data_IF_772832755860
#
_entry.id   IF_772832755860
#
_cell.length_a   1.000
_cell.length_b   1.000
_cell.length_c   1.000
_cell.angle_alpha   90.00
_cell.angle_beta   90.00
_cell.angle_gamma   90.00
#
_symmetry.space_group_name_H-M   'P 1'
#
loop_
_entity.id
_entity.type
_entity.pdbx_description
1 polymer ?
#
# COMPACT_ATOMS: atom_id res chain seq x y z
N UNK A 1 16.63 62.17 61.89
CA UNK A 1 17.40 60.79 61.79
C UNK A 1 16.54 60.22 61.42
N UNK A 2 15.33 59.58 61.64
CA UNK A 2 14.50 58.16 60.62
C UNK A 2 14.44 58.27 59.55
N UNK A 3 13.81 59.37 58.86
CA UNK A 3 13.32 59.74 57.65
C UNK A 3 14.67 59.91 56.58
N UNK A 4 15.86 60.46 56.90
CA UNK A 4 17.20 60.10 55.95
C UNK A 4 17.75 58.83 55.77
N UNK A 5 17.75 57.98 56.86
CA UNK A 5 17.63 56.39 56.47
C UNK A 5 16.54 56.05 55.89
N UNK A 6 15.71 56.70 56.09
CA UNK A 6 14.44 55.44 54.72
C UNK A 6 14.68 56.08 52.93
N UNK A 7 15.04 57.24 53.41
CA UNK A 7 15.71 57.86 51.92
C UNK A 7 16.56 57.09 51.45
N UNK A 8 17.64 57.30 52.04
CA UNK A 8 19.31 56.10 51.60
C UNK A 8 18.62 54.96 51.53
N UNK A 9 17.78 54.40 51.73
CA UNK A 9 17.53 52.80 51.77
C UNK A 9 16.74 52.60 50.74
N UNK A 10 15.77 53.62 50.14
CA UNK A 10 15.29 53.72 48.61
C UNK A 10 15.56 53.84 47.77
N UNK A 11 16.87 55.28 47.84
CA UNK A 11 18.03 55.41 46.65
C UNK A 11 18.69 53.61 47.12
N UNK A 12 19.27 53.33 47.99
CA UNK A 12 20.14 51.91 47.25
C UNK A 12 19.17 50.91 46.75
N UNK A 13 17.94 50.47 46.90
CA UNK A 13 17.04 49.15 46.27
C UNK A 13 17.09 50.33 44.69
N UNK A 14 16.88 51.34 44.82
CA UNK A 14 16.51 51.53 43.31
C UNK A 14 18.37 51.69 42.35
N UNK A 15 19.41 51.44 42.95
CA UNK A 15 20.60 51.42 42.53
C UNK A 15 20.65 50.08 42.50
N UNK A 16 20.38 48.97 42.97
CA UNK A 16 20.72 47.89 43.45
C UNK A 16 19.62 47.05 42.28
N UNK A 17 18.00 47.52 41.69
CA UNK A 17 17.42 47.47 40.87
C UNK A 17 17.45 47.15 39.48
N UNK A 18 18.66 47.81 39.32
CA UNK A 18 19.15 48.37 37.65
C UNK A 18 20.23 47.14 37.46
N UNK A 19 20.92 46.43 37.97
CA UNK A 19 22.57 45.83 38.25
C UNK A 19 22.80 44.63 38.58
N UNK A 20 21.53 43.55 38.76
CA UNK A 20 21.78 42.15 39.00
C UNK A 20 20.81 41.70 38.00
N UNK A 21 21.13 42.15 37.05
CA UNK A 21 20.34 41.59 35.56
C UNK A 21 21.64 41.12 34.74
N UNK A 22 21.80 39.77 35.87
CA UNK A 22 22.58 38.34 35.15
C UNK A 22 22.13 38.99 34.00
N UNK A 23 23.10 38.24 33.04
CA UNK A 23 22.26 37.82 31.15
C UNK A 23 21.53 36.74 31.33
N UNK A 24 20.01 37.19 31.13
CA UNK A 24 19.30 36.15 30.57
C UNK A 24 19.82 35.92 29.45
N UNK A 25 20.95 35.11 29.17
CA UNK A 25 21.23 34.26 27.70
C UNK A 25 20.30 34.17 27.64
N UNK A 26 19.47 34.66 26.50
CA UNK A 26 18.58 34.26 25.53
C UNK A 26 19.19 32.55 25.07
N UNK A 27 18.67 32.04 26.16
CA UNK A 27 18.56 30.20 25.94
C UNK A 27 18.29 30.44 24.20
N UNK A 28 18.48 30.55 23.45
CA UNK A 28 17.95 29.50 22.51
C UNK A 28 17.83 28.45 22.81
N UNK A 29 16.68 28.28 23.19
CA UNK A 29 16.25 26.95 23.05
C UNK A 29 15.89 26.39 21.75
N UNK A 30 17.07 26.78 20.56
CA UNK A 30 17.56 25.98 20.11
C UNK A 30 18.08 24.67 20.21
N UNK A 31 16.86 23.78 20.61
CA UNK A 31 16.76 22.42 20.97
C UNK A 31 17.77 22.11 19.79
N UNK A 32 18.96 21.99 19.81
CA UNK A 32 19.62 21.22 18.69
C UNK A 32 18.87 20.15 18.11
N UNK A 33 18.17 20.59 16.88
CA UNK A 33 17.06 19.50 16.14
C UNK A 33 18.22 18.88 15.12
N UNK A 34 18.13 17.33 16.15
CA UNK A 34 18.73 16.54 15.24
C UNK A 34 18.47 16.01 14.19
N UNK A 35 19.13 15.85 12.88
CA UNK A 35 18.59 14.92 12.34
C UNK A 35 17.83 13.73 12.38
N UNK A 36 16.86 13.14 11.47
CA UNK A 36 15.64 12.18 12.30
C UNK A 36 16.66 10.99 11.79
N UNK A 37 17.33 10.33 11.27
CA UNK A 37 19.02 9.31 11.18
C UNK A 37 18.68 8.98 12.63
N UNK A 38 19.41 10.09 13.43
CA UNK A 38 19.73 10.03 14.57
C UNK A 38 19.56 8.87 15.36
N UNK A 39 18.25 8.60 15.09
CA UNK A 39 17.61 7.26 15.91
C UNK A 39 17.39 5.97 14.83
N UNK A 40 17.92 6.06 13.45
CA UNK A 40 17.60 4.85 12.57
C UNK A 40 18.57 3.78 13.67
N UNK A 41 18.41 2.38 13.21
CA UNK A 41 18.87 1.25 13.32
C UNK A 41 18.95 0.19 12.22
N UNK A 42 19.72 -0.94 12.33
CA UNK A 42 19.64 -2.05 11.42
C UNK A 42 18.85 -2.48 12.26
N UNK A 43 17.24 -2.61 11.36
CA UNK A 43 16.68 -3.31 12.29
C UNK A 43 16.26 -4.75 12.53
N UNK A 44 17.69 -5.68 11.73
CA UNK A 44 18.19 -6.80 11.77
C UNK A 44 19.47 -7.03 11.88
N UNK A 45 20.30 -8.19 12.61
CA UNK A 45 21.04 -8.39 12.90
C UNK A 45 22.11 -9.38 12.29
N UNK A 46 20.92 -9.83 11.08
CA UNK A 46 21.53 -10.61 10.13
C UNK A 46 21.73 -9.31 8.93
N UNK A 47 23.19 -9.75 8.40
CA UNK A 47 23.31 -9.06 7.12
C UNK A 47 22.41 -9.35 5.82
N UNK A 48 21.82 -7.89 5.15
CA UNK A 48 21.00 -8.24 3.95
C UNK A 48 21.50 -9.10 2.99
N UNK A 49 21.04 -10.14 1.97
CA UNK A 49 21.17 -10.52 0.83
C UNK A 49 22.08 -9.62 0.05
N UNK A 50 21.49 -8.54 -0.50
CA UNK A 50 22.11 -7.34 -1.05
C UNK A 50 21.99 -5.84 -0.90
N UNK A 51 22.38 -5.33 -0.03
CA UNK A 51 22.30 -4.05 0.82
C UNK A 51 23.13 -2.72 0.20
N UNK A 52 21.77 -2.32 -0.65
CA UNK A 52 22.23 -0.75 -1.16
C UNK A 52 21.90 0.03 -0.50
N UNK A 53 22.85 1.38 -0.95
CA UNK A 53 22.81 2.64 0.01
C UNK A 53 21.88 3.79 -0.82
N UNK A 54 20.53 4.05 -0.69
CA UNK A 54 19.92 5.31 -1.08
C UNK A 54 19.96 6.80 -0.32
N UNK A 55 20.09 7.78 -1.10
CA UNK A 55 19.59 8.89 -0.37
C UNK A 55 18.46 9.46 0.28
N UNK A 56 18.43 9.37 1.51
CA UNK A 56 17.29 10.04 2.46
C UNK A 56 17.39 11.18 2.62
N UNK A 57 16.25 12.35 2.52
CA UNK A 57 16.44 13.73 2.87
C UNK A 57 15.80 13.71 4.05
N UNK A 58 15.92 14.14 5.06
CA UNK A 58 15.30 14.87 6.21
C UNK A 58 14.67 16.40 5.94
N UNK A 59 13.33 16.24 5.71
CA UNK A 59 12.63 17.47 5.09
C UNK A 59 12.51 18.35 5.91
N UNK A 60 12.56 18.23 7.95
CA UNK A 60 13.00 19.48 8.58
C UNK A 60 14.55 20.42 8.69
N UNK A 61 15.17 19.69 8.41
CA UNK A 61 16.39 20.56 8.44
C UNK A 61 16.80 20.29 6.60
N UNK A 62 16.49 19.97 6.31
CA UNK A 62 16.81 19.42 3.99
C UNK A 62 18.41 19.54 4.14
N UNK A 63 18.55 18.53 5.09
CA UNK A 63 20.15 17.73 5.33
C UNK A 63 19.86 16.06 4.36
N UNK A 64 21.40 15.89 3.91
CA UNK A 64 20.46 14.35 3.33
C UNK A 64 21.82 13.37 3.82
N UNK A 65 21.42 12.06 4.02
CA UNK A 65 22.19 11.09 4.10
C UNK A 65 22.00 9.74 3.56
N UNK A 66 23.09 8.78 3.24
CA UNK A 66 22.02 7.79 2.61
C UNK A 66 22.10 6.43 3.98
N UNK A 67 20.70 5.87 3.46
CA UNK A 67 20.21 5.18 4.18
C UNK A 67 20.95 3.61 4.26
N UNK A 68 20.24 2.58 4.24
CA UNK A 68 20.89 1.23 3.48
C UNK A 68 18.78 0.60 4.17
N UNK A 69 18.87 -0.37 2.11
CA UNK A 69 17.83 -0.90 2.38
C UNK A 69 18.24 -2.24 1.64
N UNK A 70 17.78 -3.85 1.28
CA UNK A 70 17.67 -4.55 1.25
C UNK A 70 17.10 -4.66 -0.20
N UNK A 71 17.49 -5.33 -1.84
CA UNK A 71 17.49 -4.83 -2.81
C UNK A 71 17.42 -6.49 -3.40
N UNK A 72 15.76 -7.04 -4.10
CA UNK A 72 15.86 -8.28 -5.14
C UNK A 72 15.26 -7.60 -6.30
N UNK A 73 15.70 -8.81 -6.93
CA UNK A 73 15.54 -8.97 -8.16
C UNK A 73 13.89 -9.86 -8.89
N UNK A 74 13.83 -9.85 -9.77
CA UNK A 74 13.06 -10.96 -10.41
C UNK A 74 12.65 -11.92 -9.65
N UNK A 75 13.55 -12.49 -9.52
CA UNK A 75 13.72 -13.67 -9.38
C UNK A 75 13.29 -14.12 -7.53
N UNK A 76 12.95 -12.83 -7.19
CA UNK A 76 11.69 -12.79 -5.72
C UNK A 76 10.82 -12.66 -5.58
N UNK A 77 10.12 -13.28 -6.63
CA UNK A 77 8.49 -13.48 -7.26
C UNK A 77 7.93 -12.20 -7.97
N UNK A 78 8.81 -11.15 -9.07
CA UNK A 78 8.86 -10.46 -10.01
C UNK A 78 9.09 -11.50 -11.22
N UNK A 79 8.98 -10.13 -12.09
CA UNK A 79 8.92 -10.89 -14.20
C UNK A 79 9.91 -9.56 -14.76
N UNK A 80 9.56 -9.74 -15.59
CA UNK A 80 10.22 -8.50 -16.35
C UNK A 80 9.65 -7.01 -16.33
N UNK A 81 8.87 -7.12 -15.69
CA UNK A 81 8.21 -5.59 -16.09
C UNK A 81 7.24 -5.15 -14.52
N UNK A 82 7.19 -5.76 -13.72
CA UNK A 82 6.57 -5.51 -12.01
C UNK A 82 6.95 -6.85 -10.79
N UNK A 83 6.84 -6.24 -9.66
CA UNK A 83 6.34 -6.92 -8.90
C UNK A 83 5.02 -6.72 -8.25
N UNK A 84 4.58 -7.61 -7.58
CA UNK A 84 2.99 -7.28 -6.64
C UNK A 84 3.23 -7.49 -5.22
N UNK A 85 3.34 -6.65 -4.62
CA UNK A 85 4.40 -6.19 -2.94
C UNK A 85 2.73 -6.01 -2.31
N UNK A 86 2.63 -7.40 -0.89
CA UNK A 86 1.53 -7.30 0.30
C UNK A 86 2.51 -7.63 1.26
N UNK A 87 1.95 -7.89 2.57
CA UNK A 87 2.33 -7.95 3.75
C UNK A 87 0.86 -8.47 4.70
N UNK A 88 1.77 -9.27 5.66
CA UNK A 88 0.79 -10.01 6.51
C UNK A 88 0.84 -9.30 7.68
N UNK A 89 0.09 -9.70 8.48
CA UNK A 89 -0.32 -8.90 9.84
C UNK A 89 1.33 -9.52 10.81
N UNK A 90 1.87 -10.35 10.49
CA UNK A 90 2.92 -10.99 10.98
C UNK A 90 4.52 -10.54 10.80
N UNK A 91 4.44 -9.53 9.48
CA UNK A 91 5.35 -8.94 8.93
C UNK A 91 6.04 -9.72 7.47
N UNK A 92 5.36 -10.66 6.93
CA UNK A 92 5.76 -12.06 6.17
C UNK A 92 5.33 -10.86 4.77
N UNK A 93 6.66 -10.73 3.63
CA UNK A 93 6.72 -10.24 2.58
C UNK A 93 6.01 -11.40 1.30
N UNK A 94 4.86 -10.65 0.82
CA UNK A 94 4.76 -11.82 -0.62
C UNK A 94 5.04 -10.65 -1.70
N UNK A 95 5.11 -11.66 -2.29
CA UNK A 95 5.02 -11.42 -3.54
C UNK A 95 4.57 -12.19 -4.68
N UNK A 96 3.92 -11.63 -6.13
CA UNK A 96 3.38 -12.25 -7.27
C UNK A 96 3.16 -11.27 -8.28
N UNK A 97 4.24 -10.40 -8.44
CA UNK A 97 4.49 -10.42 -10.44
C UNK A 97 5.02 -11.19 -10.91
N UNK A 98 5.53 -12.00 -10.43
CA UNK A 98 6.29 -13.44 -11.48
C UNK A 98 5.37 -14.52 -11.43
N UNK A 99 5.87 -15.86 -11.76
CA UNK A 99 5.28 -17.11 -12.38
C UNK A 99 4.62 -17.71 -10.64
N UNK A 100 4.83 -17.32 -9.72
CA UNK A 100 4.31 -18.15 -8.60
C UNK A 100 4.28 -16.88 -7.20
N UNK A 101 3.38 -17.60 -6.24
CA UNK A 101 3.69 -16.93 -5.10
C UNK A 101 4.93 -17.30 -4.30
N UNK A 102 5.48 -15.89 -4.13
CA UNK A 102 6.64 -15.95 -3.38
C UNK A 102 7.04 -14.99 -2.12
N UNK A 103 7.25 -15.39 -1.22
CA UNK A 103 7.23 -15.08 0.46
C UNK A 103 8.54 -15.07 0.94
N UNK A 104 8.41 -14.13 2.12
CA UNK A 104 10.12 -14.44 3.20
C UNK A 104 9.21 -14.03 4.26
N UNK A 105 9.66 -14.55 5.79
CA UNK A 105 9.27 -14.68 7.10
C UNK A 105 10.20 -13.59 7.42
N UNK A 106 11.60 -13.47 7.00
CA UNK A 106 12.37 -12.92 7.81
C UNK A 106 13.19 -11.87 6.90
N UNK A 107 11.93 -10.77 6.25
CA UNK A 107 12.75 -9.72 5.75
C UNK A 107 13.35 -10.00 4.77
N UNK A 108 13.31 -11.22 4.07
CA UNK A 108 14.08 -11.59 3.06
C UNK A 108 15.58 -12.32 2.63
N UNK A 109 15.77 -12.94 4.06
CA UNK A 109 16.94 -13.91 4.19
C UNK A 109 16.91 -14.77 3.32
N UNK A 110 15.40 -15.48 3.68
CA UNK A 110 15.12 -16.42 3.02
C UNK A 110 13.67 -16.81 2.54
N UNK A 111 13.77 -17.22 1.46
CA UNK A 111 12.46 -17.50 0.23
C UNK A 111 11.93 -17.94 -0.17
N UNK A 112 11.03 -18.42 0.41
CA UNK A 112 10.11 -19.77 -0.59
C UNK A 112 8.86 -19.29 -1.44
N UNK A 113 8.63 -20.60 -2.37
CA UNK A 113 7.68 -20.33 -3.57
C UNK A 113 6.72 -20.88 -3.84
N UNK A 114 5.80 -21.15 -3.77
CA UNK A 114 4.84 -22.41 -3.76
C UNK A 114 4.43 -22.53 -5.47
N UNK A 115 4.63 -23.95 -6.00
CA UNK A 115 4.59 -24.47 -6.88
C UNK A 115 3.60 -25.48 -6.91
N UNK A 116 2.52 -24.86 -7.76
CA UNK A 116 1.39 -25.83 -7.92
C UNK A 116 1.48 -27.59 -8.17
N UNK A 117 1.46 -28.55 -7.66
CA UNK A 117 1.16 -29.85 -8.30
C UNK A 117 0.32 -30.44 -9.68
N UNK A 118 0.56 -31.26 -10.13
CA UNK A 118 -0.06 -31.98 -11.76
C UNK A 118 -1.79 -31.45 -11.27
N UNK A 119 -2.53 -31.65 -10.15
CA UNK A 119 -3.90 -32.27 -9.91
C UNK A 119 -4.11 -30.94 -9.13
N UNK A 120 -5.43 -30.38 -9.77
CA UNK A 120 -6.18 -29.18 -8.64
C UNK A 120 -6.60 -29.88 -7.52
N UNK A 121 -6.98 -28.87 -6.89
CA UNK A 121 -8.04 -29.25 -5.43
C UNK A 121 -9.05 -30.32 -6.00
N UNK A 122 -9.51 -31.11 -4.94
CA UNK A 122 -10.86 -32.16 -5.22
C UNK A 122 -11.93 -31.02 -5.43
N UNK A 123 -12.23 -29.48 -4.74
CA UNK A 123 -13.28 -29.00 -4.92
C UNK A 123 -13.54 -27.93 -5.88
N UNK A 124 -12.06 -27.85 -6.81
CA UNK A 124 -11.95 -27.53 -7.98
C UNK A 124 -13.03 -27.75 -8.85
N UNK A 125 -14.10 -26.17 -9.49
CA UNK A 125 -14.85 -26.89 -10.72
C UNK A 125 -14.51 -27.48 -11.61
N UNK A 126 -13.40 -27.23 -12.47
CA UNK A 126 -12.74 -27.12 -13.55
C UNK A 126 -11.55 -27.88 -13.43
N UNK A 127 -11.57 -29.30 -13.01
CA UNK A 127 -10.10 -30.14 -13.33
C UNK A 127 -9.11 -30.01 -14.54
N UNK A 128 -8.21 -29.68 -14.63
CA UNK A 128 -7.15 -29.31 -15.79
C UNK A 128 -5.91 -29.61 -14.91
N UNK A 129 -4.78 -30.32 -15.60
CA UNK A 129 -3.75 -30.67 -15.49
C UNK A 129 -2.41 -28.89 -15.77
N UNK A 130 -1.86 -29.35 -14.53
CA UNK A 130 -0.56 -28.07 -14.85
C UNK A 130 0.71 -29.20 -14.72
N UNK A 131 1.55 -28.62 -15.65
CA UNK A 131 3.12 -29.03 -15.69
C UNK A 131 3.55 -27.93 -14.68
N UNK A 132 3.93 -28.69 -13.54
CA UNK A 132 4.64 -27.90 -12.34
C UNK A 132 6.22 -27.80 -12.84
N UNK A 133 6.23 -26.11 -12.56
CA UNK A 133 7.66 -25.58 -12.47
C UNK A 133 7.92 -24.76 -13.79
N UNK A 134 6.67 -25.06 -15.17
CA UNK A 134 6.90 -24.93 -16.36
C UNK A 134 5.87 -24.29 -16.88
N UNK A 135 4.41 -24.36 -16.10
CA UNK A 135 3.20 -23.55 -16.75
C UNK A 135 3.27 -22.51 -15.51
N UNK A 136 3.89 -21.91 -15.46
CA UNK A 136 4.99 -20.36 -14.90
C UNK A 136 3.64 -19.33 -14.66
N UNK A 137 2.62 -19.31 -13.86
CA UNK A 137 1.54 -18.65 -13.60
C UNK A 137 2.12 -17.05 -13.29
N UNK A 138 2.07 -16.47 -14.72
CA UNK A 138 2.64 -15.01 -14.80
C UNK A 138 1.67 -14.01 -13.90
N UNK A 139 2.03 -13.08 -14.16
CA UNK A 139 1.33 -11.94 -13.41
C UNK A 139 0.32 -11.68 -12.71
N UNK A 140 0.30 -11.62 -11.39
CA UNK A 140 -0.25 -12.23 -10.32
C UNK A 140 -0.77 -10.78 -9.20
N UNK A 141 -2.08 -11.19 -8.56
CA UNK A 141 -2.07 -10.28 -6.98
C UNK A 141 -1.99 -11.16 -5.58
N UNK A 142 -1.32 -10.62 -4.87
CA UNK A 142 -1.41 -11.78 -3.76
C UNK A 142 -1.75 -10.24 -2.52
N UNK A 143 -3.03 -11.11 -1.56
CA UNK A 143 -3.76 -10.21 -0.58
C UNK A 143 -3.74 -11.16 0.54
N UNK A 144 -3.78 -10.81 1.74
CA UNK A 144 -3.99 -11.88 3.17
C UNK A 144 -5.55 -11.42 3.10
N UNK A 145 -6.39 -12.35 3.68
CA UNK A 145 -7.76 -12.19 4.28
C UNK A 145 -8.33 -11.71 5.73
N UNK A 146 -9.09 -11.13 6.17
CA UNK A 146 -9.04 -10.86 7.54
C UNK A 146 -9.29 -11.99 8.47
N UNK A 147 -9.20 -13.28 7.81
CA UNK A 147 -9.24 -14.23 8.81
C UNK A 147 -7.88 -15.30 8.61
N UNK A 148 -6.95 -14.51 7.84
CA UNK A 148 -5.03 -14.73 7.84
C UNK A 148 -5.38 -15.72 6.66
N UNK A 149 -6.27 -16.50 5.71
CA UNK A 149 -5.73 -16.69 4.61
C UNK A 149 -4.85 -15.78 3.67
N UNK A 150 -4.04 -16.15 2.74
CA UNK A 150 -3.66 -16.04 1.50
C UNK A 150 -4.29 -16.20 0.03
N UNK A 151 -4.73 -15.53 -0.57
CA UNK A 151 -5.32 -15.22 -1.49
C UNK A 151 -4.26 -15.11 -3.03
N UNK A 152 -4.48 -15.56 -3.77
CA UNK A 152 -3.38 -15.15 -5.12
C UNK A 152 -4.28 -16.02 -6.20
N UNK A 153 -4.12 -14.93 -7.11
CA UNK A 153 -4.63 -14.64 -8.32
C UNK A 153 -3.49 -15.02 -9.53
N UNK A 154 -3.61 -15.32 -10.62
CA UNK A 154 -2.16 -15.59 -11.67
C UNK A 154 -2.86 -15.74 -12.80
N UNK A 155 -2.47 -15.33 -13.97
CA UNK A 155 -2.80 -15.15 -15.66
C UNK A 155 -1.09 -16.17 -15.49
N UNK A 156 -1.46 -17.40 -16.77
CA UNK A 156 -0.80 -17.63 -18.06
C UNK A 156 -1.25 -17.57 -19.32
N UNK A 157 -0.53 -16.74 -20.29
CA UNK A 157 -1.00 -16.46 -21.37
C UNK A 157 -0.57 -17.73 -22.50
N UNK A 158 0.38 -18.62 -22.27
CA UNK A 158 0.79 -19.65 -22.59
C UNK A 158 0.26 -21.09 -22.47
N UNK A 159 0.78 -22.02 -23.65
CA UNK A 159 -0.08 -23.46 -23.67
C UNK A 159 0.15 -23.72 -22.63
N UNK A 160 -0.99 -24.35 -22.01
CA UNK A 160 -0.51 -25.59 -20.52
C UNK A 160 -0.62 -26.98 -21.25
N UNK A 161 -0.47 -27.87 -19.89
CA UNK A 161 -0.78 -28.81 -20.35
C UNK A 161 -1.82 -29.86 -20.68
N UNK A 162 -2.91 -28.97 -20.65
CA UNK A 162 -4.42 -29.34 -21.14
C UNK A 162 -4.60 -28.74 -23.10
N UNK A 163 -3.50 -27.92 -23.51
CA UNK A 163 -3.11 -27.91 -24.45
C UNK A 163 -4.04 -26.29 -25.22
N UNK A 164 -4.58 -25.09 -23.86
CA UNK A 164 -4.79 -24.32 -23.70
C UNK A 164 -4.26 -22.91 -23.64
N UNK A 165 -4.62 -22.00 -23.99
CA UNK A 165 -4.09 -20.51 -23.79
C UNK A 165 -4.70 -19.82 -22.66
N UNK A 166 -4.45 -18.72 -22.26
CA UNK A 166 -4.90 -17.86 -21.48
C UNK A 166 -6.17 -18.31 -20.78
N UNK A 167 -4.64 -19.14 -19.31
CA UNK A 167 -5.26 -19.94 -18.40
C UNK A 167 -5.35 -18.58 -17.18
N UNK A 168 -6.00 -18.60 -15.99
CA UNK A 168 -6.42 -18.63 -14.80
C UNK A 168 -6.23 -19.09 -13.62
N UNK A 169 -5.42 -18.90 -12.66
CA UNK A 169 -5.32 -19.70 -11.46
C UNK A 169 -5.77 -18.68 -10.46
N UNK A 170 -6.59 -20.07 -9.48
CA UNK A 170 -6.68 -19.33 -8.59
C UNK A 170 -5.72 -20.38 -7.74
N UNK A 171 -4.94 -19.70 -6.03
CA UNK A 171 -3.82 -19.91 -5.42
C UNK A 171 -4.10 -19.55 -4.21
N UNK A 172 -4.70 -20.50 -3.08
CA UNK A 172 -5.39 -20.31 -1.76
C UNK A 172 -4.09 -21.36 -0.82
N UNK A 173 -3.86 -19.86 0.08
CA UNK A 173 -2.99 -20.57 1.59
C UNK A 173 -4.06 -20.44 2.42
N UNK A 174 -4.72 -21.57 2.98
CA UNK A 174 -5.63 -21.64 3.68
C UNK A 174 -4.81 -21.74 5.52
N UNK A 175 -4.68 -20.69 6.40
CA UNK A 175 -4.19 -19.98 7.31
C UNK A 175 -4.21 -21.27 8.96
N UNK A 176 -5.75 -21.65 8.37
CA UNK A 176 -6.18 -22.55 9.68
C UNK A 176 -5.94 -24.35 9.11
N UNK A 177 -5.26 -24.51 8.15
CA UNK A 177 -4.71 -25.89 7.60
C UNK A 177 -3.52 -25.93 7.36
N UNK A 178 -2.89 -24.90 7.35
CA UNK A 178 -1.30 -24.28 6.58
C UNK A 178 -0.78 -24.76 5.60
N UNK A 179 -1.80 -25.11 4.68
CA UNK A 179 -1.86 -25.88 3.34
C UNK A 179 -1.99 -24.90 2.45
N UNK A 180 -1.16 -25.00 1.11
CA UNK A 180 -1.13 -24.10 -0.05
C UNK A 180 -2.22 -25.08 -1.01
N UNK A 181 -3.34 -24.55 -1.53
CA UNK A 181 -4.13 -25.17 -3.00
C UNK A 181 -4.40 -24.16 -4.18
N UNK A 182 -4.47 -25.34 -5.31
CA UNK A 182 -5.09 -24.10 -6.54
C UNK A 182 -6.29 -24.70 -6.93
N UNK A 183 -6.56 -24.62 -7.88
CA UNK A 183 -7.96 -24.31 -8.91
C UNK A 183 -7.54 -23.87 -10.15
N UNK A 184 -7.91 -24.08 -11.50
CA UNK A 184 -7.66 -22.97 -12.63
C UNK A 184 -9.45 -23.38 -12.50
N UNK A 185 -9.38 -21.60 -13.05
CA UNK A 185 -10.47 -21.27 -13.62
C UNK A 185 -11.12 -20.78 -14.96
N UNK A 186 -11.96 -21.40 -15.52
CA UNK A 186 -11.98 -21.12 -16.97
C UNK A 186 -12.41 -19.73 -17.06
N UNK A 187 -12.01 -18.72 -17.79
CA UNK A 187 -12.37 -17.18 -18.08
C UNK A 187 -13.32 -17.37 -19.53
N UNK A 188 -14.51 -16.57 -19.61
CA UNK A 188 -14.79 -16.28 -20.75
C UNK A 188 -14.36 -15.09 -21.44
N UNK A 189 -14.07 -14.33 -20.78
CA UNK A 189 -13.38 -12.92 -21.11
C UNK A 189 -11.96 -12.82 -21.23
N UNK A 190 -11.29 -12.14 -22.32
CA UNK A 190 -9.92 -12.42 -21.92
C UNK A 190 -9.56 -11.26 -20.64
N UNK A 191 -8.62 -11.80 -19.94
CA UNK A 191 -7.24 -11.20 -19.05
C UNK A 191 -6.42 -10.96 -20.14
N UNK A 192 -6.77 -9.52 -19.60
CA UNK A 192 -5.00 -9.18 -20.26
C UNK A 192 -4.18 -8.66 -19.78
N UNK A 193 -3.07 -8.70 -19.07
CA UNK A 193 -1.88 -7.99 -18.31
C UNK A 193 -2.37 -8.67 -16.86
N UNK A 194 -2.97 -7.56 -16.41
CA UNK A 194 -3.21 -7.88 -14.77
C UNK A 194 -4.85 -8.38 -13.78
N UNK A 195 -4.60 -9.17 -13.23
CA UNK A 195 -5.33 -9.17 -11.74
C UNK A 195 -4.80 -8.24 -11.01
N UNK A 196 -5.86 -7.53 -10.44
CA UNK A 196 -6.02 -6.50 -9.40
C UNK A 196 -7.36 -7.24 -8.34
N UNK A 197 -6.74 -7.43 -6.97
CA UNK A 197 -7.77 -8.28 -5.99
C UNK A 197 -8.24 -7.56 -4.30
N UNK A 198 -9.18 -7.91 -4.07
CA UNK A 198 -9.69 -7.41 -2.92
C UNK A 198 -10.62 -8.20 -2.08
N UNK A 199 -10.68 -8.40 -0.63
CA UNK A 199 -11.45 -9.08 0.02
C UNK A 199 -12.64 -8.41 0.53
N UNK A 200 -14.12 -8.89 -0.11
CA UNK A 200 -14.86 -8.59 0.54
C UNK A 200 -15.46 -8.85 1.34
N UNK A 201 -15.35 -8.01 2.87
CA UNK A 201 -14.89 -8.80 4.28
C UNK A 201 -16.70 -9.25 4.79
N UNK A 202 -16.71 -10.53 5.24
CA UNK A 202 -17.92 -11.63 5.51
C UNK A 202 -18.57 -11.40 6.71
N UNK A 203 -19.74 -12.05 7.16
CA UNK A 203 -19.64 -12.96 6.66
C UNK A 203 -20.77 -13.23 5.31
N UNK A 204 -20.04 -13.96 4.31
CA UNK A 204 -20.76 -13.71 2.75
C UNK A 204 -22.00 -14.54 2.82
N UNK A 205 -22.85 -14.35 2.22
CA UNK A 205 -24.10 -15.23 2.06
C UNK A 205 -25.24 -14.53 0.90
N UNK A 206 -24.58 -15.26 -0.27
CA UNK A 206 -25.32 -15.22 -1.28
C UNK A 206 -25.74 -16.03 -2.62
N UNK A 207 -25.77 -15.91 -3.53
CA UNK A 207 -26.64 -16.56 -4.60
C UNK A 207 -25.82 -17.63 -5.43
N UNK A 208 -24.07 -17.58 -5.01
CA UNK A 208 -23.16 -18.37 -5.54
C UNK A 208 -22.26 -19.00 -4.58
N UNK A 209 -22.91 -18.57 -3.34
CA UNK A 209 -22.61 -19.77 -1.98
C UNK A 209 -22.31 -18.68 -0.68
N UNK A 210 -21.87 -19.38 0.19
CA UNK A 210 -21.69 -18.43 1.54
C UNK A 210 -19.80 -18.90 2.05
N UNK A 211 -19.10 -18.14 2.44
CA UNK A 211 -18.31 -18.21 2.84
C UNK A 211 -17.72 -17.39 4.46
N UNK A 212 -16.20 -17.36 4.40
CA UNK A 212 -15.98 -16.14 5.61
C UNK A 212 -15.76 -14.68 5.34
N UNK A 213 -15.50 -14.82 4.03
CA UNK A 213 -15.17 -13.34 2.98
C UNK A 213 -15.65 -14.28 1.45
N UNK A 214 -15.63 -13.05 0.87
CA UNK A 214 -15.30 -13.30 -0.88
C UNK A 214 -14.06 -12.56 -1.24
N UNK A 215 -13.56 -13.21 -2.38
CA UNK A 215 -12.64 -12.47 -3.21
C UNK A 215 -13.22 -12.08 -4.44
N UNK A 216 -12.94 -10.80 -4.66
CA UNK A 216 -13.20 -10.02 -5.56
C UNK A 216 -11.65 -9.47 -6.74
N UNK A 217 -11.40 -10.18 -7.66
CA UNK A 217 -10.86 -9.80 -8.85
C UNK A 217 -11.20 -8.80 -10.14
N UNK A 218 -10.69 -8.25 -10.25
CA UNK A 218 -10.98 -7.57 -11.64
C UNK A 218 -9.61 -7.49 -12.88
N UNK A 219 -10.36 -7.76 -13.88
CA UNK A 219 -9.35 -8.20 -14.91
C UNK A 219 -8.94 -5.95 -15.69
N UNK A 220 -8.13 -5.97 -15.48
CA UNK A 220 -7.67 -4.58 -15.98
C UNK A 220 -8.46 -3.68 -15.45
N UNK A 221 -8.19 -2.72 -16.33
CA UNK A 221 -9.07 -1.54 -16.47
C UNK A 221 -10.70 -1.25 -17.03
N UNK A 222 -11.27 -2.34 -17.35
CA UNK A 222 -12.51 -2.65 -18.22
C UNK A 222 -13.52 -2.46 -17.07
N UNK A 223 -13.56 -2.46 -15.33
CA UNK A 223 -14.26 -2.49 -14.44
C UNK A 223 -14.18 -0.94 -14.65
N UNK A 224 -13.28 0.13 -15.06
CA UNK A 224 -13.70 1.50 -15.27
C UNK A 224 -13.79 2.17 -15.95
N UNK A 225 -14.12 1.37 -17.05
CA UNK A 225 -14.62 2.13 -18.97
C UNK A 225 -15.52 1.32 -19.29
N UNK A 226 -15.77 0.24 -18.65
CA UNK A 226 -17.21 -1.21 -19.39
C UNK A 226 -17.53 -1.38 -18.21
N UNK A 227 -17.64 -1.36 -16.95
CA UNK A 227 -18.31 -2.15 -15.99
C UNK A 227 -17.97 -3.47 -16.14
N UNK A 228 -17.44 -3.78 -16.63
CA UNK A 228 -16.93 -5.20 -17.05
C UNK A 228 -15.41 -6.29 -16.32
N UNK A 229 -15.31 -7.21 -16.68
CA UNK A 229 -13.97 -7.59 -16.20
C UNK A 229 -13.93 -8.17 -15.23
N UNK A 230 -14.98 -8.21 -14.42
CA UNK A 230 -15.08 -8.85 -12.90
C UNK A 230 -15.15 -10.11 -12.33
N UNK A 231 -14.39 -10.92 -11.15
CA UNK A 231 -14.76 -12.25 -11.18
C UNK A 231 -14.93 -12.30 -9.65
N UNK A 232 -15.51 -13.00 -9.15
CA UNK A 232 -15.57 -13.35 -7.47
C UNK A 232 -15.59 -14.78 -6.71
N UNK A 233 -15.21 -14.94 -6.09
CA UNK A 233 -14.92 -16.22 -5.20
C UNK A 233 -15.54 -16.05 -3.72
N UNK A 234 -16.38 -17.23 -3.50
CA UNK A 234 -16.43 -16.96 -1.73
C UNK A 234 -15.67 -18.33 -0.96
N UNK A 235 -14.74 -18.72 -1.72
CA UNK A 235 -14.00 -20.45 -1.28
C UNK A 235 -12.05 -19.61 -1.83
N UNK A 236 -11.76 -18.26 -2.00
CA UNK A 236 -10.65 -18.26 -2.56
C UNK A 236 -10.32 -19.15 -4.21
N UNK A 237 -11.29 -20.05 -4.05
CA UNK A 237 -10.66 -21.25 -5.43
C UNK A 237 -11.37 -21.12 -6.73
N UNK A 238 -12.86 -20.91 -6.57
CA UNK A 238 -13.62 -21.24 -7.36
C UNK A 238 -14.17 -19.78 -7.85
N UNK A 239 -14.28 -19.18 -8.65
CA UNK A 239 -14.28 -17.55 -9.42
C UNK A 239 -15.34 -17.61 -10.25
N UNK A 240 -16.28 -16.67 -10.34
CA UNK A 240 -17.65 -16.76 -11.11
C UNK A 240 -17.88 -15.10 -11.49
N UNK A 241 -17.91 -15.18 -13.03
CA UNK A 241 -18.01 -13.57 -13.41
C UNK A 241 -19.26 -12.89 -12.48
N UNK A 242 -18.61 -11.47 -12.39
CA UNK A 242 -19.09 -10.48 -11.78
C UNK A 242 -19.19 -9.25 -12.11
N UNK A 243 -20.67 -8.91 -12.10
CA UNK A 243 -20.86 -7.66 -13.47
C UNK A 243 -21.24 -6.52 -12.10
N UNK A 244 -20.17 -5.60 -12.94
CA UNK A 244 -20.33 -4.32 -12.40
C UNK A 244 -21.30 -3.82 -12.34
N UNK A 245 -22.05 -2.79 -11.17
CA UNK A 245 -23.32 -1.85 -12.01
C UNK A 245 -22.93 -0.98 -12.51
N UNK A 246 -23.73 -0.36 -13.33
CA UNK A 246 -23.69 0.59 -14.29
C UNK A 246 -23.55 2.07 -13.41
N UNK A 247 -22.61 2.89 -13.72
CA UNK A 247 -22.37 4.07 -13.28
C UNK A 247 -23.38 5.48 -13.57
N UNK A 248 -24.32 5.24 -14.44
CA UNK A 248 -25.83 5.75 -13.96
C UNK A 248 -26.77 5.08 -13.63
N UNK A 249 -26.62 4.62 -12.84
CA UNK A 249 -27.80 3.02 -11.78
C UNK A 249 -28.10 4.05 -11.04
N UNK A 250 -29.14 3.03 -10.21
CA UNK A 250 -29.28 3.62 -9.02
C UNK A 250 -30.08 2.39 -8.32
N UNK A 251 -29.43 1.56 -7.73
CA UNK A 251 -29.33 0.39 -6.83
C UNK A 251 -30.25 0.52 -6.07
N UNK A 252 -30.50 1.78 -5.42
CA UNK A 252 -31.62 1.99 -3.70
C UNK A 252 -30.06 2.32 -3.16
N UNK A 253 -30.83 3.47 -1.90
CA UNK A 253 -30.02 3.94 -1.28
C UNK A 253 -29.44 3.25 -0.06
N UNK A 254 -28.53 3.12 0.90
CA UNK A 254 -27.93 2.03 1.43
C UNK A 254 -26.85 3.21 2.94
N UNK A 255 -27.20 3.78 3.80
CA UNK A 255 -26.72 3.82 5.08
C UNK A 255 -25.30 3.07 5.39
N UNK A 256 -24.02 3.53 4.80
CA UNK A 256 -22.88 2.90 5.57
C UNK A 256 -22.07 3.59 6.66
N UNK A 257 -22.37 2.85 7.65
CA UNK A 257 -21.21 3.71 8.77
C UNK A 257 -20.33 3.57 8.78
N UNK A 258 -19.14 4.61 8.54
CA UNK A 258 -18.10 4.67 7.94
C UNK A 258 -17.10 4.82 9.31
N UNK A 259 -17.58 5.52 10.35
CA UNK A 259 -17.02 6.11 11.69
C UNK A 259 -16.69 5.02 12.42
N UNK A 260 -15.35 4.25 12.00
CA UNK A 260 -14.68 3.56 12.97
C UNK A 260 -13.54 3.50 14.14
N UNK A 261 -13.55 2.89 15.26
CA UNK A 261 -12.62 3.11 15.78
C UNK A 261 -11.82 1.71 16.05
N UNK A 262 -10.43 1.80 15.92
CA UNK A 262 -9.97 0.43 16.69
C UNK A 262 -10.07 -0.83 15.78
N UNK A 263 -9.84 -0.92 14.74
CA UNK A 263 -10.46 -2.21 13.35
C UNK A 263 -9.73 -3.45 13.59
N UNK A 264 -8.49 -3.30 14.31
CA UNK A 264 -7.39 -4.14 14.18
C UNK A 264 -6.55 -4.10 12.99
N UNK A 265 -5.58 -4.74 13.30
CA UNK A 265 -3.81 -4.40 12.13
C UNK A 265 -4.11 -5.23 11.16
N UNK A 266 -5.32 -5.88 10.57
CA UNK A 266 -5.61 -6.26 9.09
C UNK A 266 -5.84 -4.87 8.17
N UNK A 267 -5.97 -4.06 9.00
CA UNK A 267 -5.96 -2.66 7.68
C UNK A 267 -5.14 -1.55 7.80
N UNK A 268 -4.29 -2.28 8.55
CA UNK A 268 -2.57 -1.23 8.20
C UNK A 268 -1.71 -2.22 7.56
N UNK A 269 -2.08 -3.38 7.18
CA UNK A 269 -1.36 -4.46 6.24
C UNK A 269 -2.03 -4.74 4.80
N UNK A 270 -3.17 -4.31 4.73
CA UNK A 270 -4.38 -4.61 3.75
C UNK A 270 -4.94 -3.26 2.80
N UNK A 271 -4.11 -2.93 2.04
CA UNK A 271 -4.89 -1.98 1.07
C UNK A 271 -4.11 -2.76 -0.55
N UNK A 272 -5.72 -2.86 -0.91
CA UNK A 272 -6.00 -3.08 -2.19
C UNK A 272 -4.80 -2.37 -2.75
N UNK A 273 -4.30 -2.87 -4.20
CA UNK A 273 -3.84 -1.96 -5.24
C UNK A 273 -4.63 -0.86 -5.84
N UNK A 274 -4.23 0.48 -5.51
CA UNK A 274 -4.98 1.37 -5.83
C UNK A 274 -6.10 1.22 -7.11
N UNK A 275 -5.75 0.65 -7.86
CA UNK A 275 -6.85 0.35 -9.50
C UNK A 275 -7.88 -0.61 -9.15
N UNK A 276 -8.14 -1.01 -7.86
CA UNK A 276 -8.94 -1.63 -7.14
C UNK A 276 -10.37 -0.87 -7.09
N UNK A 277 -9.51 0.76 -6.51
CA UNK A 277 -10.44 1.92 -6.37
C UNK A 277 -11.69 1.24 -5.35
N UNK A 278 -11.58 0.65 -4.40
CA UNK A 278 -11.92 0.37 -3.32
C UNK A 278 -11.24 0.03 -1.72
N UNK A 279 -12.13 -0.35 -0.92
CA UNK A 279 -11.54 -1.12 0.83
C UNK A 279 -12.54 -1.64 1.45
N UNK A 280 -11.95 -2.46 1.64
CA UNK A 280 -12.79 -3.66 2.89
C UNK A 280 -13.57 -3.17 4.16
N UNK A 281 -14.56 -3.17 4.17
CA UNK A 281 -15.47 -2.27 5.61
C UNK A 281 -15.43 -3.47 6.88
N UNK A 282 -15.02 -2.55 7.65
CA UNK A 282 -15.11 -3.68 9.00
C UNK A 282 -15.96 -3.95 9.56
N UNK A 283 -17.40 -3.71 9.40
CA UNK A 283 -18.88 -4.09 9.62
C UNK A 283 -19.21 -4.82 8.26
N UNK A 284 -18.72 -5.30 7.06
CA UNK A 284 -18.57 -6.49 6.29
C UNK A 284 -19.05 -5.76 4.84
N UNK A 285 -18.33 -6.37 3.74
CA UNK A 285 -18.51 -5.45 2.68
C UNK A 285 -17.48 -5.54 1.76
N UNK A 286 -17.52 -4.19 0.82
CA UNK A 286 -16.65 -4.25 -0.18
C UNK A 286 -16.96 -2.45 -0.60
N UNK A 287 -16.45 -1.19 -0.76
CA UNK A 287 -16.69 0.17 -0.55
C UNK A 287 -15.98 0.83 -1.42
N UNK A 288 -16.78 1.36 -2.38
CA UNK A 288 -16.13 1.67 -3.86
C UNK A 288 -16.76 3.11 -3.86
N UNK A 289 -15.39 4.57 -3.41
CA UNK A 289 -15.69 5.94 -4.00
C UNK A 289 -15.98 6.66 -4.71
N UNK A 290 -16.52 7.41 -5.45
CA UNK A 290 -16.88 7.99 -5.97
C UNK A 290 -17.30 7.54 -7.41
N UNK A 291 -18.00 6.27 -6.78
CA UNK A 291 -18.01 5.30 -7.76
C UNK A 291 -19.06 5.64 -8.88
N UNK A 292 -20.04 6.30 -8.65
CA UNK A 292 -21.42 6.91 -9.59
C UNK A 292 -20.82 8.15 -10.29
N UNK A 293 -21.65 8.47 -11.35
CA UNK A 293 -21.22 9.73 -12.06
C UNK A 293 -22.01 10.73 -11.79
N UNK A 294 -22.93 10.50 -10.67
CA UNK A 294 -22.99 11.63 -10.08
C UNK A 294 -21.93 12.33 -8.56
N UNK A 295 -20.56 11.32 -8.41
CA UNK A 295 -19.94 11.58 -7.51
C UNK A 295 -19.97 10.89 -6.38
N UNK A 296 -21.13 10.58 -6.22
CA UNK A 296 -21.81 9.41 -4.79
C UNK A 296 -20.56 7.79 -5.06
N UNK A 297 -20.70 7.27 -4.34
CA UNK A 297 -20.39 5.76 -4.07
C UNK A 297 -20.69 4.76 -4.17
N UNK A 298 -20.46 3.74 -4.39
CA UNK A 298 -21.42 2.52 -4.57
C UNK A 298 -20.77 1.36 -3.09
N UNK A 299 -21.48 0.38 -2.77
CA UNK A 299 -21.41 -0.45 -1.84
C UNK A 299 -21.49 -1.29 -2.44
N UNK A 300 -20.56 -2.66 -1.54
CA UNK A 300 -20.87 -4.05 -2.03
C UNK A 300 -21.17 -4.82 -1.24
N UNK A 301 -22.65 -5.34 -0.34
CA UNK A 301 -22.87 -5.70 0.73
C UNK A 301 -22.61 -7.20 1.11
N UNK A 302 -22.35 -7.49 2.23
CA UNK A 302 -22.27 -9.24 2.30
C UNK A 302 -23.16 -10.16 1.54
N UNK A 303 -24.46 -9.98 1.04
CA UNK A 303 -25.02 -10.88 0.32
C UNK A 303 -24.50 -10.49 -1.61
N UNK A 304 -23.43 -9.91 -1.72
CA UNK A 304 -23.15 -9.55 -2.79
C UNK A 304 -23.94 -8.98 -4.03
N UNK A 305 -24.90 -7.98 -3.17
CA UNK A 305 -25.71 -7.13 -3.95
C UNK A 305 -24.84 -5.45 -3.86
N UNK A 306 -24.79 -4.59 -4.95
CA UNK A 306 -24.67 -3.02 -4.74
C UNK A 306 -26.15 -2.43 -4.45
N UNK A 307 -25.48 -1.45 -3.69
CA UNK A 307 -26.06 -0.10 -3.20
C UNK A 307 -25.32 0.89 -3.12
N UNK A 308 -25.91 2.09 -3.06
CA UNK A 308 -25.68 3.44 -3.26
C UNK A 308 -25.57 3.98 -1.82
N UNK A 309 -24.43 4.72 -1.88
CA UNK A 309 -24.10 5.55 -0.64
C UNK A 309 -24.07 7.33 -0.92
N UNK A 310 -25.02 7.25 -0.31
CA UNK A 310 -25.27 9.06 -1.05
C UNK A 310 -23.91 10.11 -0.36
N UNK A 311 -22.42 9.60 -0.49
CA UNK A 311 -21.72 10.57 -0.20
C UNK A 311 -20.50 10.75 -0.81
N UNK A 312 -20.37 11.73 -1.14
CA UNK A 312 -18.84 11.96 -1.75
C UNK A 312 -17.48 12.41 -0.89
N UNK A 313 -16.94 11.54 -1.64
CA UNK A 313 -15.06 11.45 -1.09
C UNK A 313 -14.67 12.06 -1.96
N UNK A 314 -13.65 12.69 -1.40
CA UNK A 314 -12.28 13.65 -1.78
C UNK A 314 -11.85 12.98 -3.23
N UNK A 315 -11.89 11.54 -3.32
CA UNK A 315 -11.00 10.74 -4.09
C UNK A 315 -11.57 9.29 -4.60
N UNK A 316 -11.33 8.56 -5.19
CA UNK A 316 -11.49 7.08 -5.46
C UNK A 316 -10.38 6.04 -4.79
N UNK A 317 -9.41 6.68 -4.10
CA UNK A 317 -8.18 6.42 -3.80
C UNK A 317 -8.02 6.30 -2.23
N UNK A 318 -8.50 5.80 -1.56
CA UNK A 318 -8.95 5.32 -0.17
C UNK A 318 -8.48 4.39 0.96
N UNK A 319 -8.46 4.56 2.05
CA UNK A 319 -8.08 3.16 3.00
C UNK A 319 -8.48 3.19 4.10
N UNK A 320 -9.01 2.55 4.65
CA UNK A 320 -8.91 2.29 6.35
C UNK A 320 -7.75 1.67 7.33
N UNK A 321 -7.18 2.52 8.17
CA UNK A 321 -6.01 2.17 9.25
C UNK A 321 -6.48 0.97 9.68
N UNK A 322 -5.75 0.63 10.91
CA UNK A 322 -6.35 0.02 12.18
C UNK A 322 -6.98 0.93 13.32
N UNK A 323 -6.42 1.74 13.20
CA UNK A 323 -7.17 3.11 14.29
C UNK A 323 -8.72 3.71 14.06
N UNK A 324 -8.97 2.98 12.61
CA UNK A 324 -10.53 3.44 12.17
C UNK A 324 -10.04 4.85 11.31
N UNK A 325 -9.28 5.61 11.36
CA UNK A 325 -9.00 6.59 10.05
C UNK A 325 -8.72 6.56 8.75
N UNK A 326 -9.82 7.54 8.12
CA UNK A 326 -10.06 6.84 6.66
C UNK A 326 -9.14 7.98 5.63
N UNK A 327 -7.98 7.16 4.76
CA UNK A 327 -7.00 8.31 4.02
C UNK A 327 -7.75 8.10 2.76
N UNK A 328 -7.54 9.40 2.20
CA UNK A 328 -7.61 9.17 1.11
C UNK A 328 -6.82 10.37 0.01
N UNK A 329 -6.04 9.34 -1.09
CA UNK A 329 -5.76 10.55 -1.80
C UNK A 329 -5.48 11.27 -2.97
N UNK A 330 -5.58 12.12 -3.54
CA UNK A 330 -6.34 12.63 -4.58
C UNK A 330 -4.95 13.34 -5.59
N UNK A 331 -4.96 13.28 -6.92
CA UNK A 331 -3.65 13.64 -8.08
C UNK A 331 -4.63 14.89 -9.00
N UNK A 332 -3.51 15.86 -8.87
CA UNK A 332 -4.31 17.17 -9.61
C UNK A 332 -3.07 17.35 -10.13
N UNK A 333 -3.03 17.41 -11.48
CA UNK A 333 -1.50 18.20 -12.12
C UNK A 333 -0.34 16.94 -11.73
N UNK A 334 0.46 16.97 -10.92
CA UNK A 334 1.84 16.40 -10.36
C UNK A 334 1.36 17.00 -9.09
N UNK A 335 0.27 17.64 -8.39
CA UNK A 335 0.28 17.88 -7.04
C UNK A 335 -0.71 16.40 -6.37
N UNK A 336 -0.12 15.87 -5.66
CA UNK A 336 -1.27 14.86 -4.47
C UNK A 336 -1.65 15.66 -3.35
N UNK A 337 -2.69 15.42 -2.86
CA UNK A 337 -3.54 16.19 -1.30
C UNK A 337 -3.95 14.56 -1.01
N UNK A 338 -3.56 14.29 0.40
CA UNK A 338 -4.10 13.21 1.14
C UNK A 338 -4.73 14.36 2.12
N UNK A 339 -6.17 13.27 2.07
CA UNK A 339 -7.19 13.46 3.26
C UNK A 339 -7.19 12.60 3.93
N UNK A 340 -7.22 13.51 4.96
CA UNK A 340 -7.39 12.65 6.53
C UNK A 340 -8.68 12.77 6.94
N UNK A 341 -9.58 11.52 7.76
CA UNK A 341 -10.84 11.66 8.15
C UNK A 341 -10.85 10.87 9.41
N UNK A 342 -11.20 11.07 10.17
CA UNK A 342 -12.10 10.65 11.82
C UNK A 342 -13.01 10.24 11.94
N UNK A 343 -14.03 11.09 10.98
CA UNK A 343 -15.43 10.53 11.51
C UNK A 343 -16.37 10.06 9.98
N UNK A 344 -15.62 9.10 9.62
CA UNK A 344 -15.95 8.20 8.29
C UNK A 344 -16.26 9.40 6.75
N UNK A 345 -15.48 10.39 6.75
CA UNK A 345 -15.28 11.04 5.41
C UNK A 345 -15.91 12.63 5.87
N UNK A 346 -16.81 12.89 7.18
CA UNK A 346 -17.56 14.32 7.26
C UNK A 346 -16.65 15.20 7.28
N UNK A 347 -15.38 15.15 7.33
CA UNK A 347 -14.71 16.12 7.83
C UNK A 347 -12.90 15.64 6.84
N UNK A 348 -12.65 16.37 6.61
CA UNK A 348 -11.12 15.76 5.99
C UNK A 348 -10.24 17.19 6.51
N UNK A 349 -8.94 16.56 7.29
CA UNK A 349 -7.61 17.12 6.91
C UNK A 349 -7.14 17.18 5.91
N UNK A 350 -6.24 18.28 5.48
CA UNK A 350 -5.67 18.15 4.17
C UNK A 350 -4.06 18.50 3.85
N UNK A 351 -3.34 17.78 3.56
CA UNK A 351 -1.95 17.84 3.03
C UNK A 351 -1.77 17.43 1.65
N UNK A 352 -0.76 18.85 1.11
CA UNK A 352 -0.43 18.15 -0.33
C UNK A 352 1.46 17.65 -0.17
N UNK A 353 1.58 17.81 -1.59
CA UNK A 353 2.98 16.87 -1.76
C UNK A 353 2.92 17.31 -3.27
N UNK A 354 4.12 18.18 -3.02
CA UNK A 354 4.22 18.46 -4.86
C UNK A 354 6.21 18.92 -4.76
N UNK A 355 6.33 18.57 -5.94
CA UNK A 355 7.93 19.48 -5.79
C UNK A 355 7.64 19.91 -7.05
N UNK A 356 8.76 21.19 -7.32
CA UNK A 356 9.21 21.29 -8.90
C UNK A 356 10.22 20.83 -9.81
N UNK A 357 10.55 19.66 -9.48
CA UNK A 357 11.03 18.75 -10.62
C UNK A 357 10.27 17.79 -11.27
N UNK A 358 9.12 17.71 -10.54
CA UNK A 358 8.17 16.81 -11.42
C UNK A 358 7.70 17.25 -12.31
N UNK A 359 7.52 17.30 -13.47
CA UNK A 359 6.83 17.15 -14.93
C UNK A 359 6.28 17.12 -15.10
N UNK A 360 5.80 14.91 -14.70
CA UNK A 360 4.74 14.78 -14.73
C UNK A 360 4.83 13.30 -13.67
N UNK A 361 3.32 12.56 -13.71
CA UNK A 361 3.48 11.52 -12.81
C UNK A 361 3.19 10.40 -13.60
N UNK A 362 4.09 9.10 -13.51
CA UNK A 362 3.88 7.95 -14.01
C UNK A 362 3.24 7.33 -13.31
N UNK A 363 3.66 6.96 -12.29
CA UNK A 363 3.07 5.65 -11.48
C UNK A 363 3.28 6.29 -10.12
N UNK A 364 2.49 5.93 -8.56
CA UNK A 364 2.61 6.20 -7.51
C UNK A 364 1.35 5.29 -6.88
N UNK A 365 1.97 4.94 -5.38
CA UNK A 365 0.82 3.95 -4.30
C UNK A 365 0.92 4.61 -3.35
N UNK A 366 0.27 4.19 -2.26
CA UNK A 366 0.30 4.83 -0.70
C UNK A 366 -0.34 4.04 0.32
N UNK A 367 -0.02 3.86 1.45
CA UNK A 367 -0.39 3.03 2.30
C UNK A 367 -0.05 3.86 3.89
N UNK A 368 -1.60 3.57 4.53
CA UNK A 368 -1.71 4.23 5.78
C UNK A 368 -1.64 2.78 6.74
N UNK A 369 -0.48 2.88 8.20
CA UNK A 369 -0.59 1.89 8.98
C UNK A 369 -0.80 2.90 10.16
N UNK A 370 -2.19 2.35 10.75
CA UNK A 370 -2.48 2.75 12.01
C UNK A 370 -1.90 2.87 13.59
N UNK A 371 -1.35 1.54 13.41
CA UNK A 371 -0.63 1.00 14.87
C UNK A 371 0.39 1.80 15.15
N UNK A 372 1.16 2.05 13.83
CA UNK A 372 2.93 2.94 13.88
C UNK A 372 2.43 4.36 13.37
N UNK A 373 0.78 4.61 13.47
CA UNK A 373 0.80 6.05 13.12
C UNK A 373 1.70 6.49 11.85
N UNK A 374 1.81 5.80 10.96
CA UNK A 374 2.38 6.00 9.78
C UNK A 374 1.81 6.37 8.49
N UNK A 375 2.21 7.24 7.69
CA UNK A 375 1.52 7.14 6.22
C UNK A 375 2.93 7.13 5.25
N UNK A 376 2.62 6.49 3.94
CA UNK A 376 3.87 6.02 3.31
C UNK A 376 3.47 6.92 1.63
N UNK A 377 4.09 7.41 1.26
CA UNK A 377 3.35 7.67 -0.54
C UNK A 377 4.75 7.24 -1.15
N UNK A 378 4.53 6.55 -2.35
CA UNK A 378 5.53 6.34 -3.02
C UNK A 378 5.12 6.84 -4.50
N UNK A 379 5.98 7.55 -5.10
CA UNK A 379 5.46 8.38 -6.38
C UNK A 379 6.57 7.76 -7.22
N UNK A 380 6.68 7.65 -8.52
CA UNK A 380 7.04 7.54 -9.40
C UNK A 380 6.77 8.55 -10.57
N UNK A 381 7.81 9.33 -11.22
CA UNK A 381 7.38 11.04 -11.51
C UNK A 381 8.48 10.84 -12.80
N UNK A 382 8.44 12.09 -13.43
CA UNK A 382 8.77 11.96 -15.12
C UNK A 382 10.00 13.29 -14.38
N UNK A 383 10.96 13.11 -14.28
CA UNK A 383 11.88 14.79 -13.91
C UNK A 383 11.88 15.81 -14.97
N UNK A 384 12.01 16.83 -14.62
CA UNK A 384 12.51 17.91 -15.30
C UNK A 384 13.50 18.02 -16.68
N UNK A 385 14.03 17.42 -15.47
CA UNK A 385 15.72 17.50 -15.94
C UNK A 385 16.46 16.41 -16.76
N UNK A 386 15.14 14.88 -16.15
CA UNK A 386 16.19 13.88 -17.31
C UNK A 386 15.13 12.88 -17.14
N UNK A 387 15.10 11.44 -16.46
CA UNK A 387 14.64 10.40 -16.86
C UNK A 387 13.85 10.13 -15.81
N UNK A 388 12.45 9.25 -15.52
CA UNK A 388 12.09 8.78 -14.57
C UNK A 388 12.61 8.64 -13.36
N UNK A 389 12.33 9.30 -11.79
CA UNK A 389 12.78 8.65 -10.33
C UNK A 389 11.43 8.22 -9.45
N UNK A 390 11.90 7.34 -9.21
CA UNK A 390 11.30 6.96 -7.88
C UNK A 390 11.52 7.33 -5.93
N UNK A 391 10.36 7.94 -5.61
CA UNK A 391 10.58 8.36 -4.40
C UNK A 391 9.75 8.03 -3.27
N UNK A 392 10.14 8.27 -1.92
CA UNK A 392 9.39 7.64 -1.03
C UNK A 392 9.01 8.63 -0.38
N UNK A 393 8.08 9.01 0.41
CA UNK A 393 7.42 10.07 1.33
C UNK A 393 7.54 9.53 2.40
N UNK A 394 7.47 9.54 3.42
CA UNK A 394 7.45 9.39 4.94
C UNK A 394 6.90 10.26 5.71
N UNK A 395 5.39 9.97 5.92
CA UNK A 395 4.94 10.69 7.01
C UNK A 395 4.23 9.90 8.39
N UNK A 396 5.29 10.07 9.05
CA UNK A 396 5.18 9.38 11.34
C UNK A 396 4.64 10.91 11.82
N UNK A 397 3.81 10.07 12.78
CA UNK A 397 3.20 10.80 13.70
C UNK A 397 1.90 11.54 12.81
N UNK A 398 1.19 11.26 11.98
CA UNK A 398 0.11 11.64 10.97
C UNK A 398 -0.94 11.98 11.62
N UNK A 399 -1.07 11.27 12.78
CA UNK A 399 -2.00 11.95 13.69
C UNK A 399 -1.75 13.27 13.74
N UNK A 400 -0.78 13.68 14.35
CA UNK A 400 -0.19 15.36 14.82
C UNK A 400 -0.20 16.42 13.55
N UNK A 401 0.89 15.51 12.76
CA UNK A 401 0.69 16.18 11.91
C UNK A 401 1.17 15.30 10.02
N UNK A 402 0.51 15.96 9.24
CA UNK A 402 0.81 15.01 8.04
C UNK A 402 1.71 15.49 6.75
N UNK A 403 2.31 16.41 7.29
CA UNK A 403 3.98 16.87 6.65
C UNK A 403 4.60 15.77 6.94
N UNK A 404 5.62 15.19 5.41
CA UNK A 404 6.56 14.23 5.43
C UNK A 404 7.76 14.58 6.10
N UNK A 405 8.72 13.91 6.93
CA UNK A 405 9.57 14.26 7.45
C UNK A 405 11.09 13.73 6.85
N UNK A 406 10.67 12.69 6.11
CA UNK A 406 11.42 11.96 5.12
C UNK A 406 11.28 12.33 3.83
N UNK A 407 12.09 12.42 2.50
CA UNK A 407 11.63 12.08 1.11
C UNK A 407 13.11 11.17 0.94
N UNK A 408 13.14 9.53 0.16
CA UNK A 408 14.06 8.50 0.31
C UNK A 408 13.81 8.75 -1.76
N UNK A 409 15.13 8.60 -2.65
CA UNK A 409 14.85 8.69 -3.43
C UNK A 409 15.33 7.09 -3.73
N UNK A 410 14.69 6.32 -4.47
CA UNK A 410 14.78 4.56 -4.45
C UNK A 410 15.73 4.61 -5.98
N UNK A 411 16.42 3.41 -5.75
CA UNK A 411 17.18 3.49 -7.23
C UNK A 411 17.94 4.69 -7.49
N UNK A 412 18.75 4.50 -8.51
CA UNK A 412 19.42 5.64 -9.43
C UNK A 412 18.53 7.00 -10.51
N UNK A 413 17.27 6.41 -10.29
CA UNK A 413 16.47 7.38 -11.23
C UNK A 413 16.90 8.03 -12.53
N UNK A 414 17.55 6.84 -13.51
CA UNK A 414 18.44 7.21 -14.33
C UNK A 414 17.36 6.52 -15.66
N UNK A 415 16.34 5.92 -15.67
CA UNK A 415 15.54 4.70 -16.51
C UNK A 415 14.43 5.36 -17.14
N UNK A 416 13.77 6.13 -18.27
CA UNK A 416 12.62 6.13 -18.71
C UNK A 416 11.75 4.60 -18.45
N UNK A 417 10.46 4.78 -18.29
CA UNK A 417 9.43 3.20 -18.48
C UNK A 417 8.29 3.48 -18.15
N UNK A 418 7.67 3.12 -19.07
CA UNK A 418 5.95 2.97 -18.79
C UNK A 418 5.25 2.11 -19.19
N UNK A 419 4.10 2.39 -18.26
CA UNK A 419 3.17 0.87 -18.18
C UNK A 419 2.14 0.60 -19.34
N UNK A 420 2.33 -0.90 -19.72
CA UNK A 420 2.03 -1.53 -20.86
C UNK A 420 2.46 -2.19 -21.86
N UNK A 421 1.78 -2.81 -22.24
CA UNK A 421 2.41 -3.93 -23.53
C UNK A 421 2.64 -3.41 -24.38
N UNK A 422 4.25 -3.12 -25.18
CA UNK A 422 4.70 -3.00 -26.16
C UNK A 422 5.27 -1.89 -26.46
N UNK A 423 5.51 -1.53 -24.86
CA UNK A 423 6.76 -0.36 -24.33
C UNK A 423 8.39 -1.56 -24.45
N UNK A 424 9.21 -0.48 -25.13
CA UNK A 424 10.58 -1.44 -24.75
C UNK A 424 11.24 -1.71 -23.37
N UNK A 425 10.59 -0.37 -22.92
CA UNK A 425 10.78 -0.84 -20.54
C UNK A 425 9.67 -0.57 -20.60
N UNK A 426 9.17 -1.41 -19.57
CA UNK A 426 7.87 -1.37 -18.82
C UNK A 426 8.34 -1.60 -17.17
N UNK A 427 7.55 -0.59 -16.48
CA UNK A 427 7.14 -0.59 -15.37
C UNK A 427 5.89 -0.51 -15.49
N UNK A 428 5.00 -1.76 -15.39
CA UNK A 428 3.87 -1.50 -15.24
C UNK A 428 2.63 -1.13 -14.20
N UNK A 429 2.93 -1.23 -12.65
CA UNK A 429 2.52 -0.38 -11.51
C UNK A 429 3.21 -0.19 -10.83
N UNK A 430 3.08 0.85 -9.62
CA UNK A 430 3.43 0.82 -8.50
C UNK A 430 2.89 0.20 -7.61
N UNK A 431 3.81 -0.54 -6.60
CA UNK A 431 3.48 -1.58 -5.80
C UNK A 431 4.16 -1.01 -4.30
N UNK A 432 3.68 -1.14 -3.20
CA UNK A 432 3.92 -0.62 -1.71
C UNK A 432 3.50 -1.17 -0.74
N UNK A 433 4.24 -2.18 -0.07
CA UNK A 433 3.18 -2.25 1.52
C UNK A 433 4.17 -1.70 2.75
N UNK A 434 3.79 -2.28 3.52
CA UNK A 434 4.21 -1.60 5.32
C UNK A 434 4.36 -2.93 5.85
N UNK A 435 5.93 -3.35 6.64
CA UNK A 435 5.87 -4.64 7.25
C UNK A 435 5.00 -3.46 9.19
N UNK A 436 4.51 -4.73 10.05
CA UNK A 436 4.27 -4.14 10.91
C UNK A 436 5.28 -3.64 12.01
N UNK A 437 6.26 -3.42 11.97
CA UNK A 437 7.25 -2.76 12.58
C UNK A 437 7.30 -1.38 12.07
N UNK A 438 7.00 -0.92 11.11
CA UNK A 438 6.96 0.16 9.75
C UNK A 438 7.91 0.24 8.86
N UNK A 439 8.84 -0.88 8.07
CA UNK A 439 9.69 -0.54 7.49
C UNK A 439 8.94 -1.04 5.78
N UNK A 440 9.21 -0.26 5.23
CA UNK A 440 8.83 0.06 3.77
C UNK A 440 8.87 -1.22 2.99
N UNK A 441 8.50 -1.87 1.88
CA UNK A 441 8.71 -2.72 0.76
C UNK A 441 8.14 -2.18 -0.20
N UNK A 442 9.22 -1.55 -1.34
CA UNK A 442 8.54 -0.82 -2.51
C UNK A 442 9.04 -1.69 -3.86
N UNK A 443 8.08 -1.65 -4.45
CA UNK A 443 8.81 -1.67 -6.17
C UNK A 443 9.26 -0.36 -6.86
N UNK A 444 10.35 -0.62 -7.37
CA UNK A 444 11.00 0.50 -8.38
C UNK A 444 11.82 0.27 -9.66
N UNK A 445 11.91 0.77 -10.62
CA UNK A 445 12.50 0.45 -11.90
C UNK A 445 14.16 1.52 -12.35
N UNK A 446 15.14 0.76 -12.45
CA UNK A 446 15.87 1.74 -12.88
C UNK A 446 17.07 1.11 -13.67
N UNK A 447 18.14 1.88 -14.14
CA UNK A 447 19.00 1.23 -15.35
C UNK A 447 20.21 0.10 -14.73
N UNK A 448 19.69 -0.48 -13.65
CA UNK A 448 20.89 -1.32 -12.67
C UNK A 448 20.61 -2.56 -13.05
N UNK A 449 19.53 -3.10 -13.56
CA UNK A 449 18.89 -3.98 -13.55
C UNK A 449 17.90 -4.31 -14.85
N UNK A 450 18.17 -5.28 -15.80
CA UNK A 450 16.84 -4.59 -17.05
C UNK A 450 15.70 -4.78 -16.56
N UNK A 451 15.22 -5.72 -15.60
CA UNK A 451 13.64 -6.02 -15.15
C UNK A 451 13.53 -5.39 -13.45
N UNK A 452 12.36 -4.85 -13.84
CA UNK A 452 12.05 -4.30 -11.77
C UNK A 452 12.79 -4.58 -11.11
N UNK A 453 12.27 -3.59 -10.13
CA UNK A 453 13.43 -4.18 -8.83
C UNK A 453 12.42 -4.22 -7.58
N UNK A 454 13.04 -4.97 -6.39
CA UNK A 454 12.55 -3.85 -5.14
C UNK A 454 12.95 -3.91 -3.97
N UNK A 455 13.05 -3.04 -3.00
CA UNK A 455 14.05 -2.79 -2.27
C UNK A 455 12.61 -2.90 -0.52
N UNK A 456 13.62 -3.22 0.24
CA UNK A 456 13.24 -3.96 1.93
C UNK A 456 13.86 -2.69 2.50
N UNK A 457 13.02 -1.59 3.53
CA UNK A 457 13.99 -0.78 4.36
C UNK A 457 14.58 -1.71 5.58
N UNK A 458 16.10 -1.76 5.86
CA UNK A 458 16.41 -2.46 6.86
C UNK A 458 17.26 -1.22 7.69
N UNK A 459 17.38 -0.43 7.57
CA UNK A 459 17.74 0.98 8.31
C UNK A 459 16.49 1.99 8.40
N UNK A 460 16.28 2.07 9.62
CA UNK A 460 14.78 2.84 9.77
C UNK A 460 14.61 3.56 11.23
N UNK A 461 13.93 3.89 11.64
CA UNK A 461 13.14 4.46 13.23
C UNK A 461 12.66 3.39 13.82
N UNK A 462 12.67 2.49 14.58
CA UNK A 462 12.33 2.10 15.67
C UNK A 462 11.10 2.44 16.29
N UNK A 463 10.14 1.57 14.85
CA UNK A 463 8.63 2.03 15.71
C UNK A 463 8.01 1.23 17.12
N UNK A 464 7.47 1.61 17.85
CA UNK A 464 6.53 1.29 18.92
C UNK A 464 7.64 1.36 20.31
N UNK A 465 7.48 0.56 21.65
CA UNK A 465 8.10 0.27 22.65
C UNK A 465 9.47 -0.57 22.55
N UNK A 466 10.61 0.31 22.13
CA UNK A 466 12.29 -0.34 22.04
C UNK A 466 12.08 -1.37 23.70
N UNK A 467 12.42 -2.93 23.13
CA UNK A 467 12.19 -4.03 23.81
C UNK A 467 13.03 -3.92 24.95
#
# INVERSE_FOLDING_TARGET
MKRMSLAIVIALSTMLAGCFGGGETVVDTDEDIAPIWTNYEMIDTQPAIDPWQFTTIDLNLNESTETTWAVFNKDYGGNCCEHYLATTIDGTILNIGGEYPVWSHDRGHEWDTYVPGVFTDQTCRTPVPTNPGQEGLGEGSIVQATNGDIISMSWFPYVGADGKLDKFYAILYDESEDEWTWCYNRMTEPFYDRSWQVEVVGPISSNIGSGEWASLVVSNFWHQTQNAGGQISVDGLNYYNFQFIGRNSNPGAEDVDLNFSNIGEYYDVNKPHKEMRSFPVPSGGLYFPQYFSDGTSAFLDTSLNWNKHDVQFPSEYCQLDSTGALHCVSLAGTTFTHHLSYDGGTTWATQNYSDESWAAIEEWEFQANGALDLFVLNVRYQSSTGPDVDILYHVRDYSESMAPDTLTYIGLGDLDSTSGAGNDIRFDFASLAILNDGGVVVAYHDSSDPDPLFAVEIEMPVYGPAN
#
